data_IF_280850277467
#
_entry.id   IF_280850277467
#
_cell.length_a   1.000
_cell.length_b   1.000
_cell.length_c   1.000
_cell.angle_alpha   90.00
_cell.angle_beta   90.00
_cell.angle_gamma   90.00
#
_symmetry.space_group_name_H-M   'P 1'
#
loop_
_entity.id
_entity.type
_entity.pdbx_description
1 polymer ?
#
# COMPACT_ATOMS: atom_id res chain seq x y z
N UNK A 1 12.85 25.30 3.88
CA UNK A 1 12.74 24.47 2.84
C UNK A 1 12.18 23.00 3.46
N UNK A 2 10.44 23.46 3.50
CA UNK A 2 9.80 22.48 4.57
C UNK A 2 9.27 21.67 3.17
N UNK A 3 9.94 20.09 3.06
CA UNK A 3 8.83 19.48 2.03
C UNK A 3 7.81 18.93 2.92
N UNK A 4 6.41 19.05 2.52
CA UNK A 4 5.43 18.33 2.67
C UNK A 4 4.78 17.56 2.01
N UNK A 5 4.98 15.89 2.56
CA UNK A 5 4.24 14.71 2.33
C UNK A 5 3.12 14.65 2.62
N UNK A 6 2.56 14.48 1.63
CA UNK A 6 0.89 14.41 2.16
C UNK A 6 0.67 12.86 2.47
N UNK A 7 0.72 12.65 3.52
CA UNK A 7 -0.42 11.77 4.24
C UNK A 7 0.46 10.14 4.09
N UNK A 8 1.37 10.14 4.96
CA UNK A 8 1.40 8.49 5.27
C UNK A 8 -0.11 8.47 6.67
N UNK A 9 -0.58 7.36 6.70
CA UNK A 9 -1.71 7.26 7.58
C UNK A 9 -1.07 6.08 8.59
N UNK A 10 -0.30 7.06 9.76
CA UNK A 10 0.41 6.20 10.66
C UNK A 10 -0.25 5.15 11.28
N UNK A 11 -0.45 3.83 10.55
CA UNK A 11 -0.51 2.57 11.44
C UNK A 11 1.05 2.90 12.70
N UNK A 12 -0.01 3.73 13.59
CA UNK A 12 1.18 3.23 14.96
C UNK A 12 1.24 1.65 15.05
N UNK A 13 2.54 1.49 15.45
CA UNK A 13 2.68 -0.37 15.92
C UNK A 13 2.35 -0.31 17.09
N UNK A 14 0.77 -0.67 17.17
CA UNK A 14 0.02 -1.48 18.69
C UNK A 14 0.61 -2.32 19.30
N UNK A 15 1.45 -1.99 20.19
CA UNK A 15 2.02 -2.78 21.38
C UNK A 15 1.16 -3.94 20.95
N UNK A 16 1.97 -5.38 20.30
CA UNK A 16 1.35 -6.55 20.74
C UNK A 16 1.57 -7.02 22.05
N UNK A 17 -0.43 -6.96 22.68
CA UNK A 17 -0.89 -7.62 24.14
C UNK A 17 -0.64 -8.90 23.35
N UNK A 18 0.87 -9.51 23.67
CA UNK A 18 0.33 -11.12 23.95
C UNK A 18 -0.14 -11.50 25.29
N UNK A 19 -0.99 -12.12 25.31
CA UNK A 19 -1.86 -13.11 26.45
C UNK A 19 -0.85 -14.00 26.81
N UNK A 20 -0.10 -14.12 27.65
CA UNK A 20 1.37 -15.06 28.10
C UNK A 20 0.33 -16.35 28.49
N UNK A 21 0.29 -17.30 27.25
CA UNK A 21 -0.32 -18.38 27.39
C UNK A 21 1.04 -19.14 27.89
N UNK A 22 0.94 -20.13 29.28
CA UNK A 22 2.44 -20.47 29.82
C UNK A 22 2.95 -21.48 29.01
N UNK A 23 4.45 -21.37 28.67
CA UNK A 23 4.87 -22.23 28.06
C UNK A 23 5.25 -23.51 29.14
N UNK A 24 4.15 -24.23 28.92
CA UNK A 24 3.94 -25.45 30.00
C UNK A 24 4.51 -26.60 29.47
N UNK A 25 5.48 -27.09 29.59
CA UNK A 25 6.09 -28.59 28.88
C UNK A 25 5.06 -29.67 28.82
N UNK A 26 4.68 -30.39 27.86
CA UNK A 26 3.77 -30.89 27.67
C UNK A 26 5.00 -32.48 27.11
N UNK A 27 5.42 -32.96 27.31
CA UNK A 27 5.72 -34.39 26.77
C UNK A 27 4.70 -35.23 26.65
N UNK A 28 5.10 -36.07 25.53
CA UNK A 28 4.35 -37.07 24.59
C UNK A 28 3.68 -38.38 25.31
N UNK A 29 2.68 -38.89 24.52
CA UNK A 29 1.88 -39.89 24.76
C UNK A 29 0.98 -40.58 25.33
N UNK A 30 0.12 -41.71 24.61
CA UNK A 30 -1.29 -41.85 24.15
C UNK A 30 -2.32 -41.78 24.58
N UNK A 31 -3.79 -42.80 24.24
CA UNK A 31 -5.12 -42.49 24.62
C UNK A 31 -5.44 -43.75 25.11
N UNK A 32 -6.43 -43.73 25.88
CA UNK A 32 -7.54 -44.95 26.33
C UNK A 32 -9.08 -44.30 26.72
N UNK A 33 -9.64 -45.27 26.33
CA UNK A 33 -11.15 -45.38 26.19
C UNK A 33 -11.69 -45.32 27.28
N UNK A 34 -13.08 -45.32 26.76
CA UNK A 34 -14.72 -45.62 27.55
C UNK A 34 -14.65 -46.23 29.11
N UNK A 35 -15.73 -46.19 29.24
CA UNK A 35 -17.00 -46.83 30.35
C UNK A 35 -17.14 -46.79 31.52
N UNK A 36 -17.97 -45.85 32.33
CA UNK A 36 -18.79 -47.03 32.92
C UNK A 36 -18.89 -47.03 34.67
N UNK A 37 -19.98 -46.59 35.37
CA UNK A 37 -20.06 -47.15 36.43
C UNK A 37 -20.69 -46.25 37.50
N UNK A 38 -22.02 -46.84 38.02
CA UNK A 38 -22.78 -46.17 38.96
C UNK A 38 -22.76 -46.05 40.51
N UNK A 39 -23.21 -45.24 41.20
CA UNK A 39 -23.89 -45.76 42.36
C UNK A 39 -23.07 -45.84 43.49
N UNK A 40 -23.94 -44.37 44.44
CA UNK A 40 -23.75 -44.53 45.70
C UNK A 40 -24.94 -43.18 46.51
N UNK A 41 -25.55 -43.96 47.28
CA UNK A 41 -26.45 -43.06 47.81
C UNK A 41 -26.27 -42.81 49.62
N UNK A 42 -27.17 -42.02 50.10
CA UNK A 42 -28.11 -41.35 51.48
C UNK A 42 -28.13 -40.40 51.39
N UNK A 43 -29.24 -40.20 51.65
CA UNK A 43 -30.32 -40.04 52.69
C UNK A 43 -29.85 -38.67 53.77
N UNK A 44 -30.45 -37.98 54.37
CA UNK A 44 -31.69 -37.36 54.13
C UNK A 44 -31.97 -35.59 54.86
N UNK A 45 -33.15 -35.33 54.86
CA UNK A 45 -34.72 -35.72 55.47
C UNK A 45 -35.22 -34.10 55.14
N UNK A 46 -36.52 -33.89 55.43
CA UNK A 46 -37.46 -32.84 55.63
C UNK A 46 -38.09 -32.52 55.31
N UNK A 47 -39.65 -32.84 54.88
CA UNK A 47 -40.96 -31.95 55.12
C UNK A 47 -41.11 -30.40 54.29
N UNK A 48 -42.44 -30.38 53.82
CA UNK A 48 -43.48 -30.84 53.65
C UNK A 48 -44.59 -30.07 52.69
N UNK A 49 -45.21 -30.14 51.83
CA UNK A 49 -46.33 -29.63 51.75
C UNK A 49 -46.61 -28.44 50.42
N UNK A 50 -48.54 -28.75 49.44
CA UNK A 50 -48.98 -28.36 48.52
C UNK A 50 -48.74 -28.62 47.11
N UNK A 51 -50.35 -29.19 47.30
CA UNK A 51 -50.53 -29.44 45.41
C UNK A 51 -51.40 -29.04 45.36
N UNK A 52 -52.04 -29.17 43.74
CA UNK A 52 -51.16 -28.30 42.30
C UNK A 52 -52.59 -28.12 42.03
N UNK A 53 -52.05 -26.94 40.59
CA UNK A 53 -52.85 -26.14 40.05
C UNK A 53 -52.13 -26.11 38.42
N UNK A 54 -53.01 -25.98 37.03
CA UNK A 54 -53.00 -26.62 35.75
C UNK A 54 -52.82 -25.17 34.66
N UNK A 55 -51.75 -25.41 34.34
CA UNK A 55 -52.40 -24.95 32.75
C UNK A 55 -51.81 -23.44 32.67
N UNK A 56 -51.02 -23.06 31.42
CA UNK A 56 -50.65 -23.57 30.46
C UNK A 56 -49.77 -22.78 29.90
N UNK A 57 -49.09 -23.34 28.16
CA UNK A 57 -47.49 -23.72 28.01
C UNK A 57 -47.32 -22.40 27.26
N UNK A 58 -45.68 -21.99 27.61
CA UNK A 58 -44.89 -21.65 27.07
C UNK A 58 -43.68 -21.44 26.15
N UNK A 59 -43.79 -21.96 24.87
CA UNK A 59 -42.87 -22.76 23.47
C UNK A 59 -41.84 -21.43 23.79
N UNK A 60 -40.84 -22.50 24.36
CA UNK A 60 -39.60 -21.45 24.55
C UNK A 60 -38.83 -21.59 22.78
N UNK A 61 -39.12 -20.22 21.85
CA UNK A 61 -38.87 -20.69 21.08
C UNK A 61 -37.06 -20.63 20.80
N UNK A 62 -36.75 -21.45 20.23
CA UNK A 62 -35.42 -21.20 19.85
C UNK A 62 -34.84 -20.30 19.07
N UNK A 63 -34.34 -18.83 19.58
CA UNK A 63 -33.80 -18.23 18.74
C UNK A 63 -32.37 -18.86 18.36
N UNK A 64 -32.56 -18.92 16.87
CA UNK A 64 -31.41 -19.07 16.07
C UNK A 64 -30.57 -17.68 15.92
N UNK A 65 -29.13 -18.10 17.25
CA UNK A 65 -28.11 -16.85 17.04
C UNK A 65 -27.55 -16.81 15.66
N UNK A 66 -28.39 -15.77 15.36
CA UNK A 66 -27.26 -14.76 14.25
C UNK A 66 -26.23 -14.66 13.98
N UNK A 67 -25.56 -16.01 13.45
CA UNK A 67 -23.76 -16.04 13.21
C UNK A 67 -23.89 -14.37 12.92
N UNK A 68 -22.71 -13.83 13.03
CA UNK A 68 -22.27 -12.43 12.50
C UNK A 68 -21.57 -13.02 11.17
N UNK A 69 -21.95 -12.20 10.07
CA UNK A 69 -20.80 -12.67 8.94
C UNK A 69 -19.45 -13.06 9.42
N UNK A 70 -19.06 -13.80 9.41
CA UNK A 70 -17.64 -14.54 9.40
C UNK A 70 -16.64 -13.78 8.41
N UNK A 71 -16.07 -12.46 8.93
CA UNK A 71 -14.68 -11.55 8.18
C UNK A 71 -13.81 -12.37 7.71
N UNK A 72 -13.73 -12.79 5.79
CA UNK A 72 -12.79 -13.85 5.71
C UNK A 72 -11.62 -13.38 6.67
N UNK A 73 -11.03 -14.87 7.13
CA UNK A 73 -10.02 -14.32 7.64
C UNK A 73 -8.90 -14.96 6.81
N UNK A 74 -8.69 -14.00 6.81
CA UNK A 74 -7.13 -13.13 5.95
C UNK A 74 -5.83 -13.98 6.67
N UNK A 75 -4.89 -13.87 5.65
CA UNK A 75 -3.69 -14.78 6.49
C UNK A 75 -3.17 -14.40 7.78
N UNK A 76 -3.02 -15.41 8.59
CA UNK A 76 -2.37 -15.23 9.98
C UNK A 76 -1.52 -14.47 9.83
N UNK A 77 -1.12 -13.57 10.83
CA UNK A 77 0.41 -12.49 11.00
C UNK A 77 1.71 -13.19 11.04
N UNK A 78 2.82 -13.19 10.49
CA UNK A 78 4.09 -13.98 10.99
C UNK A 78 4.53 -13.90 12.39
N UNK A 79 4.83 -14.65 13.16
CA UNK A 79 5.08 -14.52 14.36
C UNK A 79 6.78 -15.35 15.19
N UNK A 80 7.46 -14.77 15.68
CA UNK A 80 8.38 -15.94 16.06
C UNK A 80 7.86 -16.63 16.81
N UNK A 81 9.34 -17.88 16.34
CA UNK A 81 9.00 -19.34 17.24
C UNK A 81 9.89 -19.17 18.49
N UNK A 82 10.81 -18.81 18.99
CA UNK A 82 11.74 -18.54 19.86
C UNK A 82 11.53 -17.33 20.61
N UNK A 83 11.96 -17.28 21.66
CA UNK A 83 11.88 -16.16 22.81
C UNK A 83 13.43 -15.16 22.02
N UNK A 84 14.76 -15.73 21.97
CA UNK A 84 15.69 -15.13 21.46
C UNK A 84 15.34 -14.56 19.52
N UNK A 85 14.68 -15.09 18.79
CA UNK A 85 14.40 -14.74 17.64
C UNK A 85 13.61 -13.38 17.63
N UNK A 86 12.39 -13.05 18.47
CA UNK A 86 11.83 -11.95 19.17
C UNK A 86 12.63 -11.07 19.50
N UNK A 87 13.85 -11.67 20.33
CA UNK A 87 14.21 -10.54 21.37
C UNK A 87 15.41 -9.61 19.88
N UNK A 88 15.56 -10.56 18.83
CA UNK A 88 16.53 -10.25 18.32
C UNK A 88 15.92 -9.05 17.05
N UNK A 89 14.69 -9.49 16.75
CA UNK A 89 13.43 -9.02 15.86
C UNK A 89 13.09 -7.31 16.56
N UNK A 90 12.96 -7.44 18.03
CA UNK A 90 12.69 -6.38 18.86
C UNK A 90 14.01 -5.36 18.44
N UNK A 91 15.32 -5.69 18.35
CA UNK A 91 16.20 -4.45 18.28
C UNK A 91 16.60 -4.46 16.77
N UNK A 92 16.26 -5.11 15.78
CA UNK A 92 16.23 -4.89 14.94
C UNK A 92 15.34 -3.89 13.92
N UNK A 93 14.15 -3.43 14.88
CA UNK A 93 13.00 -2.85 14.54
C UNK A 93 12.84 -2.08 14.89
N UNK A 94 14.10 -1.46 16.26
CA UNK A 94 13.82 -0.46 16.70
C UNK A 94 14.83 0.87 15.90
N UNK A 95 15.68 0.56 14.82
CA UNK A 95 15.57 1.51 14.01
C UNK A 95 14.46 1.92 13.13
N UNK A 96 14.69 3.38 12.68
CA UNK A 96 14.12 4.05 11.88
C UNK A 96 15.07 4.66 10.51
N UNK A 97 16.20 4.41 10.26
CA UNK A 97 16.88 4.54 9.28
C UNK A 97 16.38 3.55 8.52
N UNK A 98 16.18 3.10 7.33
CA UNK A 98 16.38 2.28 6.29
C UNK A 98 17.84 1.11 5.45
N UNK A 99 18.62 1.86 5.67
CA UNK A 99 19.95 1.50 5.51
C UNK A 99 20.32 0.33 6.86
N UNK A 100 20.10 1.48 8.13
CA UNK A 100 20.29 0.74 8.79
C UNK A 100 19.66 -0.93 9.50
N UNK A 101 18.12 -0.24 9.06
CA UNK A 101 17.02 -1.23 8.86
C UNK A 101 17.24 -2.42 7.94
N UNK A 102 17.62 -2.28 6.88
CA UNK A 102 17.94 -3.50 5.71
C UNK A 102 19.50 -4.59 6.58
N UNK A 103 20.11 -3.82 6.77
CA UNK A 103 21.51 -4.51 7.49
C UNK A 103 21.15 -5.08 8.63
N UNK A 104 19.89 -4.61 9.52
CA UNK A 104 19.40 -5.40 10.75
C UNK A 104 18.49 -6.65 9.64
N UNK A 105 17.68 -6.19 9.23
CA UNK A 105 16.68 -7.58 8.21
C UNK A 105 18.04 -8.63 7.83
N UNK A 106 19.07 -8.27 7.18
CA UNK A 106 19.80 -9.35 6.73
C UNK A 106 20.68 -9.81 7.45
N UNK A 107 21.46 -9.19 8.76
CA UNK A 107 22.01 -10.00 9.80
C UNK A 107 21.22 -10.67 10.34
N UNK A 108 19.67 -10.59 10.98
CA UNK A 108 18.26 -11.32 11.35
C UNK A 108 17.94 -12.34 10.26
N UNK A 109 18.02 -12.53 9.27
CA UNK A 109 17.79 -13.44 8.34
C UNK A 109 18.73 -14.38 8.22
N UNK A 110 20.00 -14.07 8.40
CA UNK A 110 21.61 -14.82 8.92
C UNK A 110 21.44 -15.58 9.66
N UNK A 111 20.69 -15.09 10.82
CA UNK A 111 20.57 -15.93 12.28
C UNK A 111 19.86 -16.53 12.05
N UNK A 112 18.35 -16.40 11.91
CA UNK A 112 17.22 -16.88 11.77
C UNK A 112 16.42 -17.44 10.80
N UNK A 113 16.89 -18.09 9.55
CA UNK A 113 16.85 -18.36 8.41
C UNK A 113 15.63 -19.11 8.46
N UNK A 114 14.77 -19.64 9.43
CA UNK A 114 13.72 -19.91 9.25
C UNK A 114 12.34 -19.26 10.05
N UNK A 115 12.93 -17.91 10.08
CA UNK A 115 11.92 -17.15 10.83
C UNK A 115 10.81 -16.73 10.03
N UNK A 116 9.43 -16.46 10.53
CA UNK A 116 8.70 -15.65 10.05
C UNK A 116 8.85 -14.07 9.90
N UNK A 117 9.70 -13.38 11.20
CA UNK A 117 9.42 -12.02 10.97
C UNK A 117 10.25 -11.58 10.03
N UNK A 118 11.35 -12.19 9.42
CA UNK A 118 12.46 -11.46 8.43
C UNK A 118 11.48 -11.08 7.14
N UNK A 119 9.91 -11.16 6.35
CA UNK A 119 9.27 -10.42 5.99
C UNK A 119 9.10 -9.15 6.60
N UNK A 120 8.52 -9.05 7.66
CA UNK A 120 8.37 -7.54 8.54
C UNK A 120 9.35 -7.05 8.72
N UNK A 121 10.59 -7.29 8.42
CA UNK A 121 11.47 -6.55 8.83
C UNK A 121 11.87 -5.80 6.77
N UNK A 122 11.95 -6.77 6.06
CA UNK A 122 12.45 -6.55 5.01
C UNK A 122 10.95 -5.56 4.42
N UNK A 123 9.77 -5.63 4.39
CA UNK A 123 8.28 -4.77 4.64
C UNK A 123 8.85 -3.46 5.15
N UNK A 124 9.18 -3.06 6.51
CA UNK A 124 9.99 -1.67 7.01
C UNK A 124 11.00 -1.29 6.09
N UNK A 125 11.81 -2.07 5.92
CA UNK A 125 13.23 -1.15 4.88
C UNK A 125 12.09 -0.96 3.84
N UNK A 126 11.71 -1.53 3.21
CA UNK A 126 10.97 -1.66 1.92
C UNK A 126 10.14 0.13 1.70
N UNK A 127 9.22 -0.31 2.92
CA UNK A 127 8.31 1.36 3.29
C UNK A 127 9.53 2.49 3.65
N UNK A 128 10.17 1.90 3.98
CA UNK A 128 11.72 3.14 4.65
C UNK A 128 12.00 3.76 3.10
N UNK A 129 12.73 2.79 2.21
CA UNK A 129 13.29 3.14 0.68
C UNK A 129 12.07 3.83 0.20
N UNK A 130 10.71 3.62 -0.05
CA UNK A 130 9.90 4.06 -0.70
C UNK A 130 9.67 5.93 0.04
N UNK A 131 9.68 5.93 1.62
CA UNK A 131 9.92 7.11 1.68
C UNK A 131 10.98 8.41 1.35
N UNK A 132 12.20 7.32 1.22
CA UNK A 132 13.29 7.98 1.09
C UNK A 132 13.28 8.29 -0.17
N UNK A 133 12.16 7.80 -1.14
CA UNK A 133 12.66 7.76 -2.63
C UNK A 133 13.71 7.02 -3.24
N UNK A 134 13.61 6.67 -2.77
CA UNK A 134 14.97 5.34 -3.66
C UNK A 134 14.62 4.39 -4.02
N UNK A 135 14.09 4.47 -5.16
CA UNK A 135 13.40 3.41 -5.98
C UNK A 135 14.33 2.02 -5.89
N UNK A 136 15.59 1.70 -6.53
CA UNK A 136 16.36 0.91 -6.64
C UNK A 136 16.26 -0.39 -5.26
N UNK A 137 16.87 0.52 -3.60
CA UNK A 137 16.56 0.00 -2.65
C UNK A 137 15.38 -0.47 -2.53
N UNK A 138 14.20 0.10 -2.69
CA UNK A 138 12.75 -0.43 -2.52
C UNK A 138 12.33 -1.69 -2.99
N UNK A 139 12.97 -1.18 -4.55
CA UNK A 139 12.87 -2.60 -5.32
C UNK A 139 13.71 -4.17 -4.80
N UNK A 140 15.01 -3.93 -4.71
CA UNK A 140 15.29 -4.53 -3.78
C UNK A 140 15.03 -5.28 -2.55
N UNK A 141 14.28 -4.58 -1.59
CA UNK A 141 13.37 -5.03 -0.51
C UNK A 141 12.05 -6.11 -0.73
N UNK A 142 11.67 -5.12 -1.34
CA UNK A 142 10.03 -5.73 -2.06
C UNK A 142 10.56 -7.09 -3.04
N UNK A 143 11.58 -7.53 -3.46
CA UNK A 143 12.02 -8.52 -4.05
C UNK A 143 12.40 -9.50 -3.23
N UNK A 144 13.13 -9.66 -1.47
CA UNK A 144 13.69 -9.93 -1.01
C UNK A 144 11.96 -10.18 0.31
N UNK A 145 11.08 -9.35 0.08
CA UNK A 145 9.74 -9.83 0.84
C UNK A 145 9.27 -10.66 -0.25
N UNK A 146 9.10 -10.74 -1.40
CA UNK A 146 8.27 -11.87 -2.90
C UNK A 146 9.06 -12.95 -2.50
N UNK A 147 10.76 -13.21 -2.37
CA UNK A 147 11.14 -14.42 -2.02
C UNK A 147 10.69 -15.65 -1.11
N UNK A 148 10.19 -14.20 0.29
CA UNK A 148 9.79 -15.26 1.40
C UNK A 148 8.16 -15.07 1.22
N UNK A 149 7.42 -14.57 0.29
CA UNK A 149 6.15 -14.45 0.34
C UNK A 149 5.65 -13.76 -0.93
N UNK A 150 5.48 -14.98 -1.87
CA UNK A 150 5.03 -14.60 -3.08
C UNK A 150 4.05 -14.56 -3.24
N UNK A 151 2.94 -14.37 -2.65
CA UNK A 151 1.47 -13.78 -2.59
C UNK A 151 1.69 -12.29 -1.95
N UNK A 152 2.40 -11.49 -1.19
CA UNK A 152 2.66 -10.57 -0.62
C UNK A 152 2.18 -9.15 -1.31
N UNK A 153 0.35 -8.92 -1.03
CA UNK A 153 -0.13 -8.07 -1.93
C UNK A 153 0.90 -6.49 -1.97
N UNK A 154 1.07 -5.93 -1.12
CA UNK A 154 1.75 -4.97 -0.96
C UNK A 154 3.10 -4.54 -1.30
N UNK A 155 3.84 -6.12 -1.10
CA UNK A 155 5.11 -6.10 -1.93
C UNK A 155 5.14 -6.00 -3.55
N UNK A 156 4.02 -6.42 -3.66
CA UNK A 156 3.67 -6.88 -5.03
C UNK A 156 3.25 -5.76 -5.83
N UNK A 157 2.33 -4.82 -5.51
CA UNK A 157 2.14 -3.21 -5.74
C UNK A 157 3.64 -2.18 -6.06
N UNK A 158 4.13 -2.77 -4.66
CA UNK A 158 5.00 -1.51 -4.63
C UNK A 158 6.66 -1.86 -5.99
N UNK A 159 6.85 -3.06 -5.98
CA UNK A 159 7.46 -3.74 -7.16
C UNK A 159 6.88 -3.15 -8.24
N UNK A 160 5.73 -3.92 -8.55
CA UNK A 160 4.85 -3.25 -9.95
C UNK A 160 5.39 -1.61 -10.53
N UNK A 161 4.66 -1.10 -9.14
CA UNK A 161 4.65 0.87 -9.36
C UNK A 161 6.02 1.20 -9.55
N UNK A 162 7.18 0.56 -9.11
CA UNK A 162 8.44 1.14 -9.13
C UNK A 162 8.97 0.69 -10.57
N UNK A 163 9.13 -0.90 -11.08
CA UNK A 163 9.08 -1.20 -12.09
C UNK A 163 8.69 -0.68 -13.01
N UNK A 164 7.01 -0.03 -13.20
CA UNK A 164 6.37 0.91 -14.51
C UNK A 164 6.61 2.41 -14.25
N UNK A 165 7.20 2.76 -13.82
CA UNK A 165 7.50 4.30 -13.60
C UNK A 165 9.31 4.56 -13.84
N UNK A 166 10.53 3.13 -13.54
CA UNK A 166 11.08 3.49 -13.67
C UNK A 166 12.21 3.05 -14.71
N UNK A 167 11.12 2.03 -15.66
CA UNK A 167 11.57 1.63 -16.95
C UNK A 167 11.50 2.54 -18.08
N UNK A 168 12.41 2.54 -18.90
CA UNK A 168 12.55 3.60 -19.77
C UNK A 168 12.39 2.65 -21.55
N UNK A 169 11.98 3.39 -22.15
CA UNK A 169 11.92 3.18 -23.79
C UNK A 169 13.60 2.88 -24.07
N UNK A 170 14.29 3.05 -23.43
CA UNK A 170 15.68 3.05 -23.76
C UNK A 170 16.12 1.46 -23.04
N UNK A 171 15.59 1.41 -22.20
CA UNK A 171 15.92 -0.06 -21.27
C UNK A 171 16.05 -1.01 -22.10
N UNK A 172 17.17 -2.04 -21.75
CA UNK A 172 17.38 -3.21 -23.13
C UNK A 172 16.36 -4.29 -22.42
N UNK A 173 16.48 -4.26 -21.27
CA UNK A 173 15.58 -5.08 -20.59
C UNK A 173 13.84 -4.58 -20.36
N UNK A 174 13.60 -3.83 -21.16
CA UNK A 174 12.16 -3.03 -20.96
C UNK A 174 11.22 -3.77 -20.91
N UNK A 175 10.90 -4.54 -21.85
CA UNK A 175 10.03 -5.54 -22.01
C UNK A 175 9.83 -6.71 -20.80
N UNK A 176 11.24 -7.19 -20.32
CA UNK A 176 10.99 -8.09 -18.91
C UNK A 176 10.51 -7.07 -17.41
N UNK A 177 10.94 -6.02 -17.67
CA UNK A 177 10.63 -5.43 -16.31
C UNK A 177 9.14 -4.75 -16.51
N UNK A 178 8.07 -4.25 -17.44
CA UNK A 178 7.14 -4.19 -17.93
C UNK A 178 5.95 -5.40 -17.72
N UNK A 179 6.67 -6.62 -18.40
CA UNK A 179 5.98 -8.19 -17.81
C UNK A 179 6.08 -8.29 -16.35
N UNK A 180 6.83 -8.16 -16.07
CA UNK A 180 7.28 -8.23 -14.46
C UNK A 180 6.26 -7.45 -13.65
N UNK A 181 6.11 -6.47 -13.90
CA UNK A 181 5.27 -5.25 -13.60
C UNK A 181 3.83 -5.76 -14.02
N UNK A 182 3.47 -6.05 -15.08
CA UNK A 182 2.35 -6.51 -15.39
C UNK A 182 1.70 -7.69 -14.55
N UNK A 183 2.33 -8.97 -13.89
CA UNK A 183 2.65 -10.09 -13.28
C UNK A 183 2.08 -9.43 -12.10
N UNK A 184 2.75 -8.80 -11.36
CA UNK A 184 2.62 -8.63 -10.31
C UNK A 184 1.91 -7.70 -9.50
N UNK A 185 1.58 -7.02 -10.38
CA UNK A 185 -0.14 -6.10 -10.17
C UNK A 185 -1.18 -6.96 -10.67
N UNK A 186 -1.10 -8.02 -11.82
CA UNK A 186 -2.29 -8.77 -11.37
C UNK A 186 -2.45 -9.45 -10.68
N UNK A 187 -1.31 -9.95 -9.92
CA UNK A 187 -0.89 -11.14 -8.62
C UNK A 187 -1.75 -10.33 -7.48
N UNK A 188 -1.30 -9.21 -7.25
CA UNK A 188 -1.88 -8.12 -5.90
C UNK A 188 -3.08 -8.32 -5.63
N UNK A 189 -3.77 -8.19 -7.35
CA UNK A 189 -5.27 -8.28 -7.24
C UNK A 189 -5.82 -9.21 -6.85
N UNK A 190 -5.46 -10.49 -7.41
CA UNK A 190 -6.21 -11.79 -6.78
C UNK A 190 -5.58 -12.07 -4.99
N UNK A 191 -4.60 -11.22 -4.75
CA UNK A 191 -3.97 -11.94 -3.65
C UNK A 191 -4.22 -11.07 -2.04
N UNK A 192 -4.70 -9.92 -2.61
CA UNK A 192 -5.81 -8.76 -1.40
C UNK A 192 -6.30 -8.94 -0.55
N UNK A 193 -7.51 -10.29 -1.36
CA UNK A 193 -8.38 -10.18 0.06
C UNK A 193 -7.95 -11.40 0.94
N UNK A 194 -6.68 -12.29 0.35
CA UNK A 194 -6.97 -13.70 1.46
C UNK A 194 -5.60 -13.57 1.58
N UNK A 195 -4.62 -12.63 1.20
CA UNK A 195 -2.93 -12.87 1.63
C UNK A 195 -2.73 -11.22 2.42
N UNK A 196 -3.49 -10.45 2.59
CA UNK A 196 -3.16 -9.11 3.65
C UNK A 196 -3.16 -9.80 5.08
N UNK A 197 -2.26 -10.02 5.81
CA UNK A 197 -2.44 -10.32 7.46
C UNK A 197 -2.37 -9.00 8.16
N UNK A 198 -3.24 -8.66 8.92
CA UNK A 198 -3.85 -7.98 10.05
C UNK A 198 -3.40 -8.38 11.51
N UNK A 199 -3.27 -7.28 12.62
CA UNK A 199 -3.12 -7.21 13.91
C UNK A 199 -4.34 -7.53 14.34
N UNK A 200 -4.27 -8.67 15.34
CA UNK A 200 -5.79 -8.89 15.91
C UNK A 200 -6.45 -7.74 16.38
N UNK A 201 -7.55 -7.62 16.22
CA UNK A 201 -8.35 -6.03 16.93
C UNK A 201 -8.21 -5.11 15.83
N UNK A 202 -7.16 -5.13 15.26
CA UNK A 202 -7.28 -3.89 14.03
C UNK A 202 -8.80 -3.60 13.59
N UNK A 203 -9.11 -2.58 13.43
CA UNK A 203 -10.48 -2.26 12.98
C UNK A 203 -11.08 -2.29 11.94
N UNK A 204 -12.82 -3.28 11.14
CA UNK A 204 -12.61 -3.50 10.17
C UNK A 204 -12.70 -2.71 9.17
N UNK A 205 -12.53 -1.34 9.68
CA UNK A 205 -12.95 0.02 8.40
C UNK A 205 -11.78 0.13 7.75
N UNK A 206 -10.32 -0.06 8.21
CA UNK A 206 -9.20 0.17 8.41
C UNK A 206 -8.70 -1.22 7.54
N UNK A 207 -8.70 -2.46 7.94
CA UNK A 207 -8.40 -3.59 6.72
C UNK A 207 -9.26 -3.24 5.52
N UNK A 208 -10.28 -2.55 5.58
CA UNK A 208 -10.98 -2.46 4.34
C UNK A 208 -10.41 -1.39 3.50
N UNK A 209 -10.05 -0.13 4.38
CA UNK A 209 -9.60 1.24 3.52
C UNK A 209 -8.30 0.79 3.07
N UNK A 210 -6.94 -0.41 3.62
CA UNK A 210 -6.15 -0.59 3.37
C UNK A 210 -6.10 -1.65 2.05
N UNK A 211 -6.67 -2.83 2.36
CA UNK A 211 -7.04 -3.44 0.54
C UNK A 211 -7.38 -2.68 -0.37
N UNK A 212 -8.19 -1.62 0.08
CA UNK A 212 -8.97 -0.83 -1.48
C UNK A 212 -7.68 0.27 -1.58
N UNK A 213 -7.04 0.91 -1.15
CA UNK A 213 -5.80 1.49 -1.50
C UNK A 213 -4.75 0.18 -2.40
N UNK A 214 -4.72 -0.52 -1.73
CA UNK A 214 -3.83 -1.98 -2.43
C UNK A 214 -4.62 -1.79 -3.62
N UNK A 215 -5.58 -2.45 -3.82
CA UNK A 215 -6.29 -2.55 -5.58
C UNK A 215 -6.46 -1.05 -5.78
N UNK A 216 -6.78 0.19 -5.27
CA UNK A 216 -6.19 1.00 -6.44
C UNK A 216 -5.17 1.53 -6.83
N UNK A 217 -3.94 0.94 -6.15
CA UNK A 217 -2.51 1.06 -7.17
C UNK A 217 -2.50 0.41 -7.79
N UNK A 218 -3.04 -0.89 -7.30
CA UNK A 218 -2.79 -1.98 -8.49
C UNK A 218 -3.47 -1.86 -9.98
N UNK A 219 -4.73 -1.20 -9.94
CA UNK A 219 -5.20 -1.23 -10.75
C UNK A 219 -4.57 0.38 -11.76
N UNK A 220 -3.91 1.24 -10.74
CA UNK A 220 -3.54 2.14 -11.63
C UNK A 220 -2.46 2.00 -12.08
N UNK A 221 -1.13 1.21 -11.86
CA UNK A 221 -0.23 0.47 -12.59
C UNK A 221 -0.98 -0.48 -13.88
N UNK A 222 -1.69 -1.00 -13.69
CA UNK A 222 -2.09 -1.62 -15.25
C UNK A 222 -2.50 -0.48 -16.04
N UNK A 223 -3.32 0.47 -15.52
CA UNK A 223 -3.48 1.05 -16.45
C UNK A 223 -2.56 2.04 -16.97
N UNK A 224 -1.20 2.66 -15.91
CA UNK A 224 -0.32 3.34 -16.45
C UNK A 224 0.23 2.44 -17.97
N UNK A 225 0.69 1.02 -17.55
CA UNK A 225 1.37 -0.23 -18.51
C UNK A 225 0.62 0.20 -19.60
N UNK A 226 -1.16 -0.66 -19.93
CA UNK A 226 -2.07 -0.12 -21.11
C UNK A 226 -1.55 1.02 -21.52
N UNK A 227 -1.33 2.21 -20.94
CA UNK A 227 -1.30 3.40 -21.28
C UNK A 227 0.35 3.33 -22.31
N UNK A 228 1.08 2.62 -21.97
CA UNK A 228 2.54 2.66 -22.42
C UNK A 228 2.83 1.60 -23.68
N UNK A 229 1.69 1.01 -23.77
CA UNK A 229 1.18 0.02 -25.12
C UNK A 229 0.45 0.83 -25.57
N UNK A 230 0.33 2.18 -25.28
CA UNK A 230 -0.67 2.92 -26.37
C UNK A 230 -2.37 2.10 -26.64
N UNK A 231 -2.59 2.06 -25.79
CA UNK A 231 -4.06 1.00 -25.04
C UNK A 231 -4.93 1.72 -24.28
N UNK A 232 -5.03 2.90 -25.12
CA UNK A 232 -5.78 3.61 -24.29
C UNK A 232 -7.37 3.85 -24.10
N UNK A 233 -7.99 2.52 -24.29
CA UNK A 233 -9.64 1.93 -23.89
C UNK A 233 -9.11 1.41 -22.78
N UNK A 234 -7.92 0.55 -22.48
CA UNK A 234 -7.35 -0.45 -21.48
C UNK A 234 -7.02 0.07 -20.26
N UNK A 235 -6.16 1.30 -20.61
CA UNK A 235 -6.01 2.17 -19.62
C UNK A 235 -7.18 3.20 -18.93
N UNK A 236 -7.74 3.62 -19.92
CA UNK A 236 -9.13 4.06 -19.06
C UNK A 236 -10.05 3.13 -18.45
N UNK A 237 -9.77 2.45 -18.57
CA UNK A 237 -10.93 1.28 -18.00
C UNK A 237 -10.18 0.97 -16.71
N UNK A 238 -8.77 0.46 -16.70
CA UNK A 238 -8.07 0.46 -15.26
C UNK A 238 -7.86 1.99 -14.09
N UNK A 239 -7.75 2.97 -15.33
CA UNK A 239 -7.66 4.03 -14.49
C UNK A 239 -8.79 4.63 -13.16
N UNK A 240 -10.03 3.97 -14.05
CA UNK A 240 -11.36 4.12 -13.35
C UNK A 240 -11.53 3.07 -12.07
N UNK A 241 -11.40 1.82 -12.43
CA UNK A 241 -11.47 0.86 -11.40
C UNK A 241 -10.42 1.43 -10.00
N UNK A 242 -9.25 1.61 -10.56
CA UNK A 242 -8.54 2.06 -9.41
C UNK A 242 -9.13 3.57 -8.62
N UNK A 243 -9.87 4.16 -9.52
CA UNK A 243 -10.27 5.28 -8.39
C UNK A 243 -11.49 4.69 -8.03
N UNK A 244 -12.17 4.30 -8.52
CA UNK A 244 -13.63 3.49 -8.13
C UNK A 244 -13.58 2.67 -6.58
N UNK A 245 -11.95 2.22 -6.83
CA UNK A 245 -11.80 0.91 -5.40
C UNK A 245 -11.14 1.66 -4.41
N UNK A 246 -10.69 3.11 -4.55
CA UNK A 246 -10.57 3.86 -3.27
C UNK A 246 -11.24 5.15 -3.46
N UNK A 247 -12.31 5.89 -3.41
CA UNK A 247 -13.25 6.91 -4.11
C UNK A 247 -12.88 7.90 -2.75
N UNK A 248 -12.48 7.63 -1.64
CA UNK A 248 -12.38 8.50 -0.40
C UNK A 248 -11.41 9.26 -0.87
N UNK A 249 -10.16 8.70 -1.58
CA UNK A 249 -8.99 9.64 -1.58
C UNK A 249 -8.24 9.20 -3.17
N UNK A 250 -9.28 9.72 -3.63
CA UNK A 250 -8.07 8.92 -5.01
C UNK A 250 -6.99 9.83 -5.53
N UNK A 251 -6.05 8.79 -6.09
CA UNK A 251 -4.67 9.48 -6.10
C UNK A 251 -4.42 10.58 -7.59
N UNK A 252 -4.40 11.78 -7.13
CA UNK A 252 -4.12 12.87 -8.13
C UNK A 252 -3.39 12.89 -9.32
N UNK A 253 -2.82 11.73 -9.44
CA UNK A 253 -1.93 11.23 -10.45
C UNK A 253 -2.62 10.27 -11.33
N UNK A 254 -2.96 9.21 -10.44
CA UNK A 254 -4.11 8.67 -11.68
C UNK A 254 -5.45 9.12 -12.08
N UNK A 255 -6.01 10.42 -11.23
CA UNK A 255 -6.68 11.20 -11.87
C UNK A 255 -6.73 11.86 -13.20
N UNK A 256 -4.63 12.45 -13.25
CA UNK A 256 -4.74 13.11 -14.13
C UNK A 256 -4.36 12.11 -15.23
N UNK A 257 -4.04 10.77 -15.15
CA UNK A 257 -3.36 10.07 -16.17
C UNK A 257 -4.79 9.48 -17.09
N UNK A 258 -5.96 9.02 -16.04
CA UNK A 258 -7.39 9.19 -16.92
C UNK A 258 -7.92 10.13 -18.02
N UNK A 259 -7.18 11.66 -17.14
CA UNK A 259 -7.58 12.78 -18.73
C UNK A 259 -6.52 12.62 -19.92
N UNK A 260 -5.75 11.84 -19.52
CA UNK A 260 -4.64 12.09 -20.78
C UNK A 260 -4.48 10.81 -21.56
N UNK A 261 -5.37 9.50 -21.03
CA UNK A 261 -6.04 8.59 -21.92
C UNK A 261 -7.32 8.40 -22.54
N UNK A 262 -8.42 9.51 -22.05
CA UNK A 262 -9.28 9.86 -22.69
C UNK A 262 -9.20 11.44 -23.95
N UNK A 263 -8.22 11.53 -23.23
CA UNK A 263 -7.68 12.79 -24.62
C UNK A 263 -7.33 11.84 -25.59
N UNK A 264 -5.81 10.69 -25.54
CA UNK A 264 -5.96 10.01 -26.83
C UNK A 264 -6.87 9.29 -27.40
N UNK A 265 -7.80 9.47 -26.73
CA UNK A 265 -9.07 8.67 -27.67
C UNK A 265 -9.83 9.61 -28.31
N UNK A 266 -9.42 10.88 -28.21
CA UNK A 266 -10.35 12.15 -28.74
C UNK A 266 -11.70 12.54 -27.71
N UNK A 267 -11.56 12.06 -26.46
CA UNK A 267 -12.87 12.37 -25.49
C UNK A 267 -12.66 13.56 -24.82
N UNK A 268 -12.29 14.67 -25.91
CA UNK A 268 -12.16 15.65 -25.11
C UNK A 268 -13.04 16.64 -24.40
N UNK A 269 -14.38 16.55 -23.99
CA UNK A 269 -15.12 17.03 -22.98
C UNK A 269 -14.72 16.22 -21.76
N UNK A 270 -14.42 14.87 -21.98
CA UNK A 270 -14.68 14.40 -20.49
C UNK A 270 -13.00 14.38 -19.97
N UNK A 271 -12.68 14.28 -20.90
CA UNK A 271 -10.76 14.52 -20.63
C UNK A 271 -10.65 15.45 -19.72
N UNK A 272 -11.51 16.69 -20.35
CA UNK A 272 -11.34 18.23 -19.69
C UNK A 272 -11.68 18.19 -17.96
N UNK A 273 -12.72 17.31 -18.04
CA UNK A 273 -13.71 16.98 -16.44
C UNK A 273 -12.48 16.70 -15.47
N UNK A 274 -11.83 15.13 -16.15
CA UNK A 274 -10.41 14.92 -15.38
C UNK A 274 -9.48 15.12 -15.13
N UNK A 275 -8.74 16.22 -16.31
CA UNK A 275 -7.72 17.25 -15.60
C UNK A 275 -8.47 18.49 -15.07
N UNK A 276 -9.68 19.14 -14.96
CA UNK A 276 -9.86 19.95 -13.90
C UNK A 276 -9.75 19.53 -12.45
N UNK A 277 -10.56 18.24 -12.32
CA UNK A 277 -10.56 17.55 -10.93
C UNK A 277 -9.17 17.31 -10.15
N UNK A 278 -8.21 16.65 -11.15
CA UNK A 278 -6.44 16.81 -11.13
C UNK A 278 -6.06 18.15 -10.95
N UNK A 279 -6.55 18.99 -11.40
CA UNK A 279 -6.07 20.64 -10.80
C UNK A 279 -6.54 21.13 -9.46
N UNK A 280 -7.91 20.53 -8.88
CA UNK A 280 -8.39 20.72 -7.84
C UNK A 280 -7.76 19.96 -6.52
N UNK A 281 -7.34 18.83 -7.15
CA UNK A 281 -6.92 18.00 -6.25
C UNK A 281 -5.02 18.27 -5.52
N UNK A 282 -4.40 18.64 -6.85
CA UNK A 282 -2.86 19.37 -6.81
C UNK A 282 -2.81 20.99 -6.72
N UNK A 283 -1.31 20.93 -5.68
CA UNK A 283 -1.15 21.84 -5.13
C UNK A 283 -0.03 22.96 -6.45
N UNK A 284 -0.83 24.16 -6.91
CA UNK A 284 0.23 25.40 -7.31
C UNK A 284 1.49 24.99 -7.26
N UNK A 285 2.73 25.09 -8.19
CA UNK A 285 3.81 24.69 -8.02
C UNK A 285 4.52 23.27 -7.91
N UNK A 286 3.49 22.47 -7.23
CA UNK A 286 3.90 20.84 -7.78
C UNK A 286 4.60 20.22 -9.15
N UNK A 287 4.83 19.20 -8.67
CA UNK A 287 5.30 18.62 -10.51
C UNK A 287 3.56 18.00 -11.06
N UNK A 288 3.16 17.05 -9.99
CA UNK A 288 1.92 16.75 -10.69
C UNK A 288 0.90 17.59 -11.28
N UNK A 289 0.51 19.24 -10.31
CA UNK A 289 -0.38 20.60 -10.66
C UNK A 289 0.24 20.77 -11.69
N UNK A 290 1.51 20.81 -11.75
CA UNK A 290 2.14 21.28 -13.23
C UNK A 290 1.94 20.80 -14.04
N UNK A 291 1.26 19.56 -14.12
CA UNK A 291 1.36 18.82 -15.40
C UNK A 291 -0.03 19.13 -15.54
N UNK A 292 -0.85 18.83 -14.58
CA UNK A 292 -2.40 18.77 -14.41
C UNK A 292 -3.05 20.14 -15.17
N UNK A 293 -2.29 21.13 -14.72
CA UNK A 293 -2.81 22.37 -15.41
C UNK A 293 -2.48 22.84 -16.86
N UNK A 294 -1.15 22.13 -17.13
CA UNK A 294 -0.91 22.06 -18.64
C UNK A 294 -2.19 21.20 -19.14
N UNK A 295 -2.46 20.30 -19.26
CA UNK A 295 -3.24 18.81 -19.31
C UNK A 295 -4.53 19.85 -19.30
N UNK A 296 -5.51 20.62 -18.78
CA UNK A 296 -6.39 21.13 -18.85
C UNK A 296 -5.94 22.59 -19.79
N UNK A 297 -5.18 23.43 -19.85
CA UNK A 297 -5.00 24.14 -20.89
C UNK A 297 -5.01 23.78 -22.28
N UNK A 298 -4.40 22.72 -22.41
CA UNK A 298 -4.54 21.83 -23.83
C UNK A 298 -5.41 22.05 -24.34
N UNK A 299 -6.10 20.99 -23.26
CA UNK A 299 -7.91 20.06 -23.83
C UNK A 299 -8.39 21.67 -24.02
N UNK A 300 -8.54 22.67 -22.70
CA UNK A 300 -9.22 24.20 -23.62
C UNK A 300 -9.22 24.67 -24.86
N UNK A 301 -7.85 25.03 -24.99
CA UNK A 301 -7.40 25.29 -26.21
C UNK A 301 -7.86 24.41 -27.86
N UNK A 302 -8.15 23.11 -27.65
CA UNK A 302 -8.71 22.02 -28.72
C UNK A 302 -9.71 21.82 -28.46
N UNK A 303 -10.60 22.05 -27.71
CA UNK A 303 -12.41 22.01 -27.80
C UNK A 303 -12.80 24.15 -28.23
N UNK A 304 -11.81 24.66 -28.47
CA UNK A 304 -12.20 26.03 -29.04
C UNK A 304 -12.53 26.89 -27.77
N UNK A 305 -11.54 26.50 -26.28
CA UNK A 305 -11.94 27.66 -25.65
C UNK A 305 -10.30 28.64 -25.42
N UNK A 306 -10.78 29.74 -24.65
CA UNK A 306 -9.22 30.35 -23.94
C UNK A 306 -8.49 30.12 -22.70
N UNK A 307 -7.78 29.48 -22.37
CA UNK A 307 -7.13 28.88 -21.36
C UNK A 307 -7.07 29.99 -20.20
N UNK A 308 -7.44 29.79 -19.11
CA UNK A 308 -6.93 30.67 -18.00
C UNK A 308 -5.71 30.72 -17.97
N UNK A 309 -4.74 32.09 -18.07
CA UNK A 309 -4.20 32.40 -18.40
C UNK A 309 -2.91 32.18 -17.54
N UNK A 310 -1.79 31.37 -18.28
CA UNK A 310 -0.43 31.38 -17.88
C UNK A 310 0.63 32.26 -16.86
N UNK A 311 0.97 31.72 -15.41
CA UNK A 311 2.14 32.65 -14.91
C UNK A 311 3.14 32.89 -15.64
N UNK A 312 2.47 34.33 -15.87
CA UNK A 312 3.60 35.23 -16.72
C UNK A 312 4.70 35.29 -15.59
N UNK A 313 5.82 34.85 -16.13
CA UNK A 313 6.95 34.93 -14.64
C UNK A 313 7.97 33.85 -15.08
N UNK A 314 8.62 33.86 -16.40
CA UNK A 314 10.08 34.09 -16.43
C UNK A 314 10.34 34.80 -18.14
N UNK A 315 10.46 35.94 -18.22
CA UNK A 315 10.98 36.15 -19.71
C UNK A 315 12.06 37.06 -19.04
N UNK A 316 13.48 36.77 -18.62
CA UNK A 316 14.32 38.03 -18.72
C UNK A 316 15.53 37.31 -19.56
N UNK A 317 15.50 38.50 -20.54
CA UNK A 317 16.87 38.59 -21.31
C UNK A 317 17.36 38.02 -22.24
N UNK A 318 16.82 38.58 -23.54
CA UNK A 318 17.53 38.40 -24.79
C UNK A 318 17.67 39.85 -25.21
N UNK A 319 19.30 39.60 -25.67
CA UNK A 319 19.70 41.07 -26.08
C UNK A 319 20.04 41.95 -25.23
N UNK A 320 21.35 42.12 -25.37
CA UNK A 320 22.28 43.24 -26.15
C UNK A 320 23.83 42.93 -25.84
N UNK A 321 24.26 42.54 -26.53
CA UNK A 321 25.67 42.79 -26.93
C UNK A 321 26.84 43.53 -26.54
N UNK A 322 27.77 43.24 -25.92
CA UNK A 322 28.66 44.66 -25.86
C UNK A 322 29.06 45.00 -27.03
N UNK A 323 29.33 46.46 -27.12
CA UNK A 323 30.66 46.74 -28.38
C UNK A 323 31.88 46.23 -27.98
N UNK A 324 32.78 46.19 -29.43
CA UNK A 324 34.51 45.84 -28.87
C UNK A 324 35.40 46.90 -28.73
N UNK A 325 36.01 46.71 -27.71
CA UNK A 325 37.21 47.28 -27.01
C UNK A 325 38.53 47.36 -28.05
N UNK A 326 38.76 48.33 -28.48
CA UNK A 326 40.13 48.25 -29.22
C UNK A 326 41.25 48.87 -28.00
N UNK A 327 42.43 48.61 -28.22
CA UNK A 327 43.60 48.35 -27.05
C UNK A 327 44.33 49.58 -27.35
N UNK A 328 44.00 50.53 -26.49
CA UNK A 328 44.61 52.04 -26.20
C UNK A 328 46.19 51.60 -25.22
N UNK A 329 47.37 51.88 -26.38
CA UNK A 329 48.45 51.98 -25.77
C UNK A 329 49.25 52.57 -23.93
N UNK A 330 49.74 51.63 -23.50
CA UNK A 330 49.93 52.69 -22.00
C UNK A 330 51.52 52.44 -22.46
N UNK A 331 52.43 54.11 -22.09
CA UNK A 331 53.41 54.27 -22.46
C UNK A 331 54.20 54.40 -21.03
N UNK A 332 55.25 54.19 -20.50
CA UNK A 332 55.43 54.27 -19.21
C UNK A 332 56.36 56.14 -18.46
N UNK A 333 56.35 56.34 -17.63
CA UNK A 333 57.57 57.45 -16.38
C UNK A 333 57.33 56.46 -15.34
N UNK A 334 59.45 56.02 -15.15
CA UNK A 334 59.82 56.65 -14.78
C UNK A 334 59.76 57.85 -13.51
N UNK A 335 60.27 57.42 -12.54
CA UNK A 335 61.66 56.88 -11.70
C UNK A 335 61.44 56.16 -10.45
#
# INVERSE_FOLDING_TARGET
>A
MKRVAVVCAILAVASFAFAQAGYGNQSQNPPASQQGGQAGAAAGAGQQGGQPGAAPGAAQQGGAGQAAPAVPEGKRPPQAKTQPEFDAFKTASATTDPAALEKAADDFAAKFPDSELRILLYKTAMRGYQNANNADKMLDMGRKCLALDPNDPEALVDVAEVLTERTRDTDLDKDQRLDEATKAAQKAIQTIDTDVAFPAGTPPDKVDQYKNLLRSSAYSVLGALEFNKNNFTGAETNFRKSIDAFPQQPDPVTVLRLSLALDRQNKYPEALTYANKAVEMTQEGSGAGSLARRQRDRLVQLSGGKPAGAPTGSAAGAGTTPPATTPAANTPPKQ
#
